data_IF_004368378814
#
_entry.id   IF_004368378814
#
_cell.length_a   1.000
_cell.length_b   1.000
_cell.length_c   1.000
_cell.angle_alpha   90.00
_cell.angle_beta   90.00
_cell.angle_gamma   90.00
#
_symmetry.space_group_name_H-M   'P 1'
#
loop_
_entity.id
_entity.type
_entity.pdbx_description
1 polymer ?
#
# COMPACT_ATOMS: atom_id res chain seq x y z
N UNK A 1 -2.77 -13.36 1.65
CA UNK A 1 -3.74 -11.76 2.15
C UNK A 1 -4.49 -11.17 0.96
N UNK A 2 -5.29 -10.52 0.74
CA UNK A 2 -5.76 -9.34 -0.08
C UNK A 2 -6.01 -8.35 0.55
N UNK A 3 -6.45 -7.50 -0.25
CA UNK A 3 -6.66 -6.02 -0.03
C UNK A 3 -7.73 -5.85 1.24
N UNK A 4 -8.82 -6.62 1.10
CA UNK A 4 -9.55 -6.61 2.20
C UNK A 4 -9.43 -6.69 3.65
N UNK A 5 -8.36 -7.94 3.56
CA UNK A 5 -7.64 -8.91 4.95
C UNK A 5 -6.74 -7.44 5.23
N UNK A 6 -5.94 -7.15 4.33
CA UNK A 6 -5.30 -5.48 4.50
C UNK A 6 -5.60 -4.77 4.90
N UNK A 7 -6.85 -4.30 4.76
CA UNK A 7 -7.11 -3.23 5.54
C UNK A 7 -7.36 -3.64 6.75
N UNK A 8 -7.94 -4.63 7.28
CA UNK A 8 -8.26 -5.10 8.43
C UNK A 8 -6.75 -5.55 9.87
N UNK A 9 -6.15 -6.19 8.79
CA UNK A 9 -4.65 -5.70 9.44
C UNK A 9 -4.15 -4.92 9.73
N UNK A 10 -4.12 -3.86 8.87
CA UNK A 10 -3.82 -2.05 9.53
C UNK A 10 -4.40 -1.88 10.29
N UNK A 11 -5.73 -1.87 10.08
CA UNK A 11 -6.67 -1.13 11.10
C UNK A 11 -6.01 -2.06 12.30
N UNK A 12 -6.19 -3.01 12.49
CA UNK A 12 -5.86 -3.84 13.76
C UNK A 12 -4.56 -3.31 14.59
N UNK A 13 -3.52 -3.13 13.58
CA UNK A 13 -2.21 -2.59 14.18
C UNK A 13 -2.34 -1.53 14.74
N UNK A 14 -2.87 -0.45 14.40
CA UNK A 14 -3.00 0.86 14.31
C UNK A 14 -2.37 2.10 13.44
N UNK A 15 -2.01 1.58 12.04
CA UNK A 15 -1.67 2.36 11.27
C UNK A 15 -3.02 3.37 10.78
N UNK A 16 -2.57 4.32 10.50
CA UNK A 16 -3.58 5.95 10.60
C UNK A 16 -4.28 5.26 8.97
N UNK A 17 -5.05 5.36 8.28
CA UNK A 17 -5.99 5.91 7.07
C UNK A 17 -5.07 7.10 6.40
N UNK A 18 -4.81 7.43 6.56
CA UNK A 18 -3.91 8.54 6.11
C UNK A 18 -2.59 8.28 5.37
N UNK A 19 -2.34 7.02 5.88
CA UNK A 19 -0.69 6.79 5.72
C UNK A 19 -0.93 5.82 4.27
N UNK A 20 -2.21 4.78 3.96
CA UNK A 20 -2.11 4.86 2.63
C UNK A 20 -3.44 4.23 2.02
N UNK A 21 -3.30 3.93 0.81
CA UNK A 21 -4.31 3.48 -0.27
C UNK A 21 -4.40 2.86 -0.57
N UNK A 22 -5.37 2.40 -0.59
CA UNK A 22 -5.93 0.52 -1.53
C UNK A 22 -6.83 0.84 -2.31
N UNK A 23 -7.49 1.74 -2.55
CA UNK A 23 -8.22 1.74 -3.66
C UNK A 23 -8.03 2.12 -4.98
N UNK A 24 -7.04 2.96 -4.86
CA UNK A 24 -6.61 4.02 -6.26
C UNK A 24 -7.20 4.34 -7.10
N UNK A 25 -8.11 5.63 -5.64
CA UNK A 25 -8.74 6.19 -6.15
C UNK A 25 -8.91 7.82 -4.77
N UNK A 26 -9.09 8.63 -5.06
CA UNK A 26 -8.77 9.88 -4.01
C UNK A 26 -7.06 10.63 -4.30
N UNK A 27 -7.17 10.93 -2.74
CA UNK A 27 -6.15 11.54 -2.46
C UNK A 27 -4.81 10.38 -2.01
N UNK A 28 -3.73 10.32 -3.19
CA UNK A 28 -2.74 9.88 -3.28
C UNK A 28 -1.60 10.02 -2.33
N UNK A 29 -1.21 11.29 -2.26
CA UNK A 29 0.16 12.27 -2.08
C UNK A 29 0.28 11.84 -0.44
N UNK A 30 1.97 11.77 -0.56
CA UNK A 30 2.23 11.15 0.70
C UNK A 30 1.65 9.90 1.41
N UNK A 31 1.62 9.06 0.56
CA UNK A 31 0.90 7.56 0.79
C UNK A 31 1.51 6.38 0.17
N UNK A 32 1.46 5.45 0.92
CA UNK A 32 2.08 4.31 0.07
C UNK A 32 0.56 3.65 -0.25
N UNK A 33 1.00 3.34 -1.96
CA UNK A 33 -0.57 2.92 -2.58
C UNK A 33 -0.33 1.77 -3.42
N UNK A 34 -1.27 0.78 -3.28
CA UNK A 34 -1.58 -0.46 -3.94
C UNK A 34 -2.72 -0.36 -4.84
N UNK A 35 -2.36 -0.84 -6.65
CA UNK A 35 -3.23 -0.59 -7.72
C UNK A 35 -2.54 -1.68 -7.97
N UNK A 36 -3.49 -2.45 -8.88
CA UNK A 36 -3.91 -3.42 -10.01
C UNK A 36 -3.59 -2.97 -11.71
N UNK A 37 -2.71 -2.66 -11.88
CA UNK A 37 -2.54 -2.38 -13.36
C UNK A 37 -1.92 -3.38 -14.44
N UNK A 38 -2.42 -3.43 -15.13
CA UNK A 38 -2.33 -4.14 -17.09
C UNK A 38 -2.32 -5.41 -16.63
N UNK A 39 -2.76 -6.03 -15.24
CA UNK A 39 -2.64 -7.70 -14.85
C UNK A 39 -1.68 -8.12 -13.80
N UNK A 40 -1.06 -6.62 -13.29
CA UNK A 40 -0.14 -6.45 -12.15
C UNK A 40 -0.15 -6.01 -11.09
N UNK A 41 0.20 -6.05 -10.13
CA UNK A 41 0.11 -5.66 -8.83
C UNK A 41 1.07 -4.61 -8.11
N UNK A 42 1.09 -3.43 -8.37
CA UNK A 42 1.47 -2.23 -8.27
C UNK A 42 1.49 -1.31 -6.59
N UNK A 43 2.85 -1.42 -5.82
CA UNK A 43 2.91 -0.71 -4.75
C UNK A 43 3.93 0.25 -4.79
N UNK A 44 3.44 1.62 -4.49
CA UNK A 44 4.74 2.37 -4.54
C UNK A 44 4.29 3.76 -4.06
N UNK A 45 4.87 4.72 -3.50
CA UNK A 45 5.01 5.72 -2.84
C UNK A 45 4.72 7.01 -3.49
N UNK A 46 3.60 7.74 -3.57
CA UNK A 46 3.46 8.75 -4.21
C UNK A 46 3.55 10.62 -3.32
N UNK A 47 4.69 11.27 -3.37
CA UNK A 47 5.19 12.38 -2.89
C UNK A 47 4.83 13.38 -4.09
N UNK A 48 4.21 14.31 -3.57
CA UNK A 48 4.22 15.87 -4.62
C UNK A 48 3.91 15.29 -5.98
N UNK A 49 3.57 14.22 -6.34
CA UNK A 49 2.39 14.00 -7.68
C UNK A 49 3.65 13.12 -8.45
N UNK A 50 5.16 12.75 -7.68
CA UNK A 50 6.16 12.17 -8.18
C UNK A 50 6.39 10.02 -7.02
N UNK A 51 6.39 9.86 -8.21
CA UNK A 51 6.51 8.04 -7.61
C UNK A 51 7.78 7.95 -7.46
N UNK A 52 7.79 7.86 -5.86
CA UNK A 52 9.48 7.64 -5.34
C UNK A 52 10.26 6.62 -5.28
N UNK A 53 9.16 5.25 -5.29
CA UNK A 53 9.35 4.01 -4.92
C UNK A 53 8.11 3.44 -5.69
N UNK A 54 8.52 2.42 -6.31
CA UNK A 54 7.43 1.57 -7.35
C UNK A 54 8.09 -0.07 -7.32
N UNK A 55 7.06 -0.54 -6.76
CA UNK A 55 7.50 -2.10 -7.14
C UNK A 55 5.86 -3.06 -7.49
N UNK A 56 6.13 -4.03 -8.04
CA UNK A 56 5.93 -4.87 -8.99
C UNK A 56 5.82 -6.14 -8.78
N UNK A 57 4.24 -6.53 -8.46
CA UNK A 57 4.09 -8.40 -8.06
C UNK A 57 3.08 -8.80 -8.64
N UNK A 58 3.55 -9.98 -8.95
CA UNK A 58 2.74 -11.05 -9.35
C UNK A 58 1.19 -11.62 -8.78
N UNK A 59 1.29 -10.83 -7.77
CA UNK A 59 -0.34 -11.06 -6.86
C UNK A 59 -0.19 -10.30 -6.24
N UNK A 60 -1.64 -10.34 -5.82
CA UNK A 60 -2.57 -9.81 -5.06
C UNK A 60 -1.99 -10.07 -3.48
N UNK A 61 -1.68 -11.14 -3.14
CA UNK A 61 -1.11 -11.68 -1.79
C UNK A 61 0.39 -10.95 -1.29
N UNK A 62 1.54 -11.21 -2.23
CA UNK A 62 2.42 -10.78 -2.32
C UNK A 62 2.25 -8.94 -1.95
N UNK A 63 1.67 -8.45 -3.05
CA UNK A 63 1.66 -7.09 -2.77
C UNK A 63 1.21 -6.27 -1.34
N UNK A 64 0.27 -7.33 -0.85
CA UNK A 64 -0.32 -6.79 0.24
C UNK A 64 0.67 -7.54 1.35
N UNK A 65 1.43 -8.22 1.32
CA UNK A 65 2.60 -8.66 1.92
C UNK A 65 3.22 -7.35 2.18
N UNK A 66 4.01 -7.39 1.47
CA UNK A 66 4.65 -6.19 1.01
C UNK A 66 4.64 -4.63 1.95
N UNK A 67 3.14 -4.78 1.54
CA UNK A 67 2.72 -3.24 1.81
C UNK A 67 3.00 -3.29 3.41
N UNK A 68 2.45 -3.96 3.92
CA UNK A 68 1.40 -4.52 4.80
C UNK A 68 3.34 -4.50 6.13
N UNK A 69 3.96 -4.88 5.57
CA UNK A 69 5.51 -5.31 6.36
C UNK A 69 6.26 -3.88 6.09
N UNK A 70 6.17 -2.95 4.89
CA UNK A 70 6.69 -1.59 5.04
C UNK A 70 5.94 -0.69 6.12
N UNK A 71 4.82 -0.74 6.17
CA UNK A 71 3.58 0.34 7.17
C UNK A 71 4.09 -0.28 8.13
N UNK A 72 3.97 -1.48 8.60
CA UNK A 72 4.27 -1.30 9.75
C UNK A 72 5.80 -1.70 10.31
N UNK A 73 6.59 -1.60 9.75
CA UNK A 73 8.58 -1.12 9.98
C UNK A 73 8.51 0.29 9.86
N UNK A 74 7.80 1.04 9.36
CA UNK A 74 7.65 2.73 9.48
C UNK A 74 7.29 3.09 11.30
N UNK A 75 6.19 2.13 11.30
CA UNK A 75 5.52 2.82 12.55
C UNK A 75 6.45 2.32 14.20
N UNK A 76 7.13 1.47 13.70
CA UNK A 76 8.33 1.28 14.41
C UNK A 76 9.39 1.68 14.83
N UNK A 77 9.44 2.61 14.15
CA UNK A 77 10.61 3.75 14.41
C UNK A 77 10.63 5.08 15.29
#
# INVERSE_FOLDING_TARGET
MNIRSLKQELEKYGIPAYAYNLTGHGRNDERLCIEKEHGEWCVYYLERGTKTFNKIFDSEDAACRFMYDRLVADRKR
#
